data_IF_149769796655
#
_entry.id   IF_149769796655
#
_cell.length_a   1.000
_cell.length_b   1.000
_cell.length_c   1.000
_cell.angle_alpha   90.00
_cell.angle_beta   90.00
_cell.angle_gamma   90.00
#
_symmetry.space_group_name_H-M   'P 1'
#
loop_
_entity.id
_entity.type
_entity.pdbx_description
1 polymer ?
#
# COMPACT_ATOMS: atom_id res chain seq x y z
N UNK A 1 -1.76 21.54 -10.22
CA UNK A 1 -0.53 22.35 -9.28
C UNK A 1 0.51 22.75 -10.43
N UNK A 2 1.02 23.67 -11.24
CA UNK A 2 2.17 23.27 -12.67
C UNK A 2 3.21 23.14 -12.16
N UNK A 3 3.54 23.85 -10.85
CA UNK A 3 4.97 23.55 -10.34
C UNK A 3 5.81 22.03 -10.72
N UNK A 4 5.04 21.02 -10.84
CA UNK A 4 5.76 19.63 -10.91
C UNK A 4 5.53 19.58 -12.85
N UNK A 5 4.34 19.85 -13.56
CA UNK A 5 4.64 19.77 -14.48
C UNK A 5 5.65 19.41 -15.17
N UNK A 6 6.75 20.02 -15.65
CA UNK A 6 7.79 19.78 -16.54
C UNK A 6 8.40 18.42 -16.28
N UNK A 7 8.75 18.45 -14.68
CA UNK A 7 9.19 17.02 -14.06
C UNK A 7 8.33 15.74 -14.42
N UNK A 8 6.89 15.64 -14.41
CA UNK A 8 5.97 14.59 -14.61
C UNK A 8 6.27 14.45 -15.94
N UNK A 9 6.28 15.37 -16.65
CA UNK A 9 6.15 14.91 -18.41
C UNK A 9 7.66 14.35 -18.63
N UNK A 10 8.72 14.98 -18.06
CA UNK A 10 10.04 14.10 -17.83
C UNK A 10 10.02 13.01 -18.33
N UNK A 11 9.57 12.69 -16.25
CA UNK A 11 9.72 11.49 -15.84
C UNK A 11 8.59 10.55 -16.61
N UNK A 12 7.15 10.48 -17.29
CA UNK A 12 6.67 9.75 -17.80
C UNK A 12 6.74 9.66 -19.18
N UNK A 13 7.96 10.20 -19.87
CA UNK A 13 8.36 10.11 -21.06
C UNK A 13 9.73 9.23 -20.87
N UNK A 14 10.44 9.14 -19.73
CA UNK A 14 11.96 8.54 -19.25
C UNK A 14 10.87 6.47 -19.31
N UNK A 15 9.74 7.01 -18.49
CA UNK A 15 9.45 5.66 -18.05
C UNK A 15 9.00 4.95 -19.14
N UNK A 16 8.25 6.03 -20.66
CA UNK A 16 7.47 5.26 -21.25
C UNK A 16 8.81 4.60 -22.57
N UNK A 17 9.93 5.56 -22.30
CA UNK A 17 11.14 4.65 -23.52
C UNK A 17 11.62 3.61 -22.71
N UNK A 18 11.64 3.26 -21.60
CA UNK A 18 12.49 2.19 -20.90
C UNK A 18 11.30 1.39 -21.13
N UNK A 19 9.85 1.23 -21.29
CA UNK A 19 8.86 0.29 -21.59
C UNK A 19 9.11 -0.10 -22.57
N UNK A 20 9.60 0.67 -23.88
CA UNK A 20 9.75 0.68 -25.05
C UNK A 20 10.91 0.25 -25.85
N UNK A 21 12.31 0.47 -24.71
CA UNK A 21 13.34 -0.39 -24.93
C UNK A 21 13.15 -2.03 -24.73
N UNK A 22 12.82 -2.73 -23.93
CA UNK A 22 12.27 -3.67 -23.70
C UNK A 22 13.39 -4.40 -22.84
N UNK A 23 13.58 -5.26 -22.38
CA UNK A 23 14.45 -5.98 -21.23
C UNK A 23 13.61 -5.61 -19.85
N UNK A 24 14.91 -5.91 -18.67
CA UNK A 24 13.94 -6.07 -17.55
C UNK A 24 13.82 -4.65 -16.81
N UNK A 25 12.45 -4.65 -16.88
CA UNK A 25 11.90 -3.32 -16.43
C UNK A 25 10.95 -3.10 -15.21
N UNK A 26 11.39 -4.26 -14.48
CA UNK A 26 10.91 -4.51 -12.89
C UNK A 26 11.64 -3.56 -12.06
N UNK A 27 12.88 -3.05 -12.37
CA UNK A 27 13.90 -2.38 -11.22
C UNK A 27 12.85 -0.96 -11.52
N UNK A 28 12.28 -0.63 -12.39
CA UNK A 28 11.67 1.08 -12.32
C UNK A 28 10.67 0.91 -10.66
N UNK A 29 9.70 -0.48 -10.75
CA UNK A 29 9.23 -0.29 -9.65
C UNK A 29 9.88 0.23 -8.18
N UNK A 30 11.02 -0.54 -8.22
CA UNK A 30 11.69 -0.16 -6.77
C UNK A 30 12.55 1.25 -6.80
N UNK A 31 12.72 1.79 -8.15
CA UNK A 31 13.54 3.18 -8.04
C UNK A 31 12.47 4.42 -7.93
N UNK A 32 11.31 4.23 -8.36
CA UNK A 32 10.28 5.16 -8.37
C UNK A 32 9.64 4.99 -6.86
N UNK A 33 9.66 3.76 -5.88
CA UNK A 33 9.14 3.57 -4.88
C UNK A 33 9.86 4.47 -3.72
N UNK A 34 11.23 4.50 -3.93
CA UNK A 34 12.84 4.96 -3.16
C UNK A 34 12.41 6.41 -3.49
N UNK A 35 11.72 7.09 -4.00
CA UNK A 35 11.38 8.83 -3.99
C UNK A 35 10.48 9.09 -2.91
N UNK A 36 10.86 10.12 -1.75
CA UNK A 36 10.24 10.33 -1.05
C UNK A 36 10.32 11.78 -1.05
N UNK A 37 8.91 12.73 -0.81
CA UNK A 37 8.77 13.69 -0.46
C UNK A 37 9.23 14.72 0.43
N UNK A 38 10.30 15.70 0.72
CA UNK A 38 10.97 16.09 1.88
C UNK A 38 9.41 16.70 2.90
N UNK A 39 8.31 17.07 2.21
CA UNK A 39 7.17 17.79 3.01
C UNK A 39 6.75 16.66 3.95
N UNK A 40 7.06 15.25 3.74
CA UNK A 40 5.76 13.89 3.82
C UNK A 40 5.28 13.59 2.99
N UNK A 41 5.33 11.95 2.65
CA UNK A 41 4.32 11.55 2.24
C UNK A 41 2.78 12.07 2.42
N UNK A 42 1.15 10.95 1.89
CA UNK A 42 0.23 11.75 2.16
C UNK A 42 -0.18 10.10 2.33
N UNK A 43 -1.65 9.69 2.78
CA UNK A 43 -2.29 8.50 2.74
C UNK A 43 -3.46 8.91 1.41
N UNK A 44 -3.43 7.94 0.89
CA UNK A 44 -4.42 7.52 -0.15
C UNK A 44 -5.90 6.71 0.50
N UNK A 45 -7.21 6.86 0.00
CA UNK A 45 -8.41 6.20 0.31
C UNK A 45 -8.18 5.34 0.55
N UNK A 46 -8.50 4.84 1.18
CA UNK A 46 -8.27 3.37 2.00
C UNK A 46 -6.89 2.87 3.33
N UNK A 47 -6.33 3.93 3.72
CA UNK A 47 -5.49 4.26 4.69
C UNK A 47 -4.13 3.50 3.98
N UNK A 48 -3.96 3.55 2.94
CA UNK A 48 -2.36 3.38 2.07
C UNK A 48 -1.57 4.50 2.44
N UNK A 49 -0.56 4.48 2.81
CA UNK A 49 0.46 5.54 2.81
C UNK A 49 1.52 5.85 1.60
N UNK A 50 1.41 6.80 1.03
CA UNK A 50 2.62 6.99 -0.01
C UNK A 50 3.51 8.21 0.45
N UNK A 51 5.05 7.79 0.36
CA UNK A 51 5.77 8.49 0.61
C UNK A 51 6.23 9.72 -0.54
N UNK A 52 5.38 9.64 -1.74
CA UNK A 52 5.43 10.62 -2.80
C UNK A 52 4.56 10.55 -3.67
N UNK A 53 4.30 11.31 -4.47
CA UNK A 53 3.59 11.56 -5.70
C UNK A 53 4.17 10.16 -7.20
N UNK A 54 5.46 10.42 -6.75
CA UNK A 54 6.68 9.32 -7.64
C UNK A 54 6.26 7.69 -7.25
N UNK A 55 6.27 8.22 -5.70
CA UNK A 55 6.52 6.75 -5.17
C UNK A 55 5.00 5.33 -5.87
N UNK A 56 3.78 7.08 -5.57
CA UNK A 56 2.89 6.18 -5.71
C UNK A 56 2.53 5.72 -7.70
N UNK A 57 2.83 6.11 -8.15
CA UNK A 57 3.26 6.35 -9.91
C UNK A 57 4.20 4.57 -9.61
N UNK A 58 5.14 4.34 -8.96
CA UNK A 58 5.75 3.02 -9.13
C UNK A 58 4.86 2.31 -8.35
N UNK A 59 3.75 2.56 -7.21
CA UNK A 59 2.87 1.47 -6.76
C UNK A 59 1.95 0.45 -8.13
N UNK A 60 1.39 2.06 -8.89
CA UNK A 60 1.09 1.58 -9.66
C UNK A 60 1.57 0.66 -10.91
N UNK A 61 2.56 0.81 -11.53
CA UNK A 61 3.36 -0.13 -12.04
C UNK A 61 3.77 -1.43 -11.20
N UNK A 62 4.03 -1.44 -10.89
CA UNK A 62 3.89 -2.80 -9.79
C UNK A 62 2.86 -3.62 -10.01
N UNK A 63 1.93 -2.55 -9.56
CA UNK A 63 0.21 -3.82 -9.40
C UNK A 63 0.18 -3.80 -11.01
N UNK A 64 0.54 -3.05 -12.30
CA UNK A 64 0.20 -3.45 -13.48
C UNK A 64 1.23 -4.71 -13.63
N UNK A 65 2.59 -4.47 -13.26
CA UNK A 65 3.61 -5.78 -13.54
C UNK A 65 3.01 -6.81 -13.31
N UNK A 66 2.06 -7.18 -11.61
CA UNK A 66 1.70 -8.14 -11.28
C UNK A 66 0.69 -8.72 -11.95
N UNK A 67 -0.56 -7.46 -12.38
CA UNK A 67 -1.88 -8.29 -13.26
C UNK A 67 -1.02 -8.91 -14.18
N UNK A 68 -0.04 -8.38 -15.02
CA UNK A 68 0.80 -9.25 -16.12
C UNK A 68 1.72 -10.42 -16.07
N UNK A 69 1.71 -10.63 -14.82
CA UNK A 69 2.52 -11.70 -14.53
C UNK A 69 3.82 -11.42 -14.70
N UNK A 70 4.53 -10.39 -14.89
CA UNK A 70 6.19 -9.96 -14.92
C UNK A 70 6.37 -9.73 -13.55
N UNK A 71 6.21 -9.55 -12.68
CA UNK A 71 6.07 -10.01 -11.38
C UNK A 71 5.38 -10.81 -10.68
N UNK A 72 5.93 -11.53 -9.55
CA UNK A 72 5.46 -12.28 -8.88
C UNK A 72 4.27 -11.78 -8.03
N UNK A 73 3.21 -12.09 -7.99
CA UNK A 73 1.85 -11.23 -6.81
C UNK A 73 1.67 -12.34 -5.46
N UNK A 74 2.30 -11.43 -4.53
CA UNK A 74 2.31 -11.41 -2.94
C UNK A 74 1.00 -11.62 -2.38
N UNK A 75 -0.17 -12.64 -3.18
CA UNK A 75 -1.33 -12.99 -3.00
C UNK A 75 -1.28 -13.47 -1.08
N UNK A 76 -2.40 -13.30 -0.70
CA UNK A 76 -2.56 -13.44 0.67
C UNK A 76 -3.00 -15.18 0.36
N UNK A 77 -2.44 -15.58 1.42
CA UNK A 77 -2.48 -17.35 1.46
C UNK A 77 -3.93 -17.47 1.44
N UNK A 78 -4.63 -18.48 1.78
CA UNK A 78 -5.51 -18.90 2.54
C UNK A 78 -5.59 -18.82 3.73
N UNK A 79 -4.70 -19.04 4.16
CA UNK A 79 -4.30 -19.05 5.66
C UNK A 79 -4.84 -17.63 6.17
N UNK A 80 -3.92 -17.06 5.57
CA UNK A 80 -4.01 -15.16 5.97
C UNK A 80 -5.23 -14.38 5.49
N UNK A 81 -5.97 -14.80 4.49
CA UNK A 81 -7.00 -14.01 4.39
C UNK A 81 -8.30 -15.33 5.12
N UNK A 82 -8.28 -16.22 6.13
CA UNK A 82 -8.83 -16.78 6.62
C UNK A 82 -8.45 -15.93 7.97
N UNK A 83 -7.14 -15.85 8.38
CA UNK A 83 -7.26 -14.95 9.84
C UNK A 83 -7.34 -13.61 9.90
N UNK A 84 -7.40 -12.65 8.85
CA UNK A 84 -7.77 -11.40 8.27
C UNK A 84 -9.59 -11.76 8.62
N UNK A 85 -10.19 -12.36 8.36
CA UNK A 85 -11.52 -12.42 8.25
C UNK A 85 -11.93 -12.55 9.89
N UNK A 86 -11.50 -13.60 10.07
CA UNK A 86 -11.45 -13.85 11.69
C UNK A 86 -11.62 -12.35 12.44
N UNK A 87 -10.57 -11.87 12.21
CA UNK A 87 -9.96 -10.87 13.11
C UNK A 87 -10.68 -9.47 13.57
N UNK A 88 -11.50 -9.62 11.31
CA UNK A 88 -12.33 -7.99 11.43
C UNK A 88 -13.50 -8.69 12.18
N UNK A 89 -13.95 -9.81 12.05
CA UNK A 89 -15.47 -10.22 12.87
C UNK A 89 -15.39 -10.01 14.42
N UNK A 90 -14.18 -10.50 14.91
CA UNK A 90 -13.83 -10.63 16.36
C UNK A 90 -14.03 -8.92 17.03
N UNK A 91 -13.51 -7.98 16.08
CA UNK A 91 -13.65 -6.18 15.85
C UNK A 91 -14.94 -6.01 16.04
N UNK A 92 -16.03 -6.03 14.98
CA UNK A 92 -16.86 -6.25 14.80
C UNK A 92 -18.05 -6.19 16.06
N UNK A 93 -17.50 -7.19 16.48
CA UNK A 93 -18.66 -7.62 17.43
C UNK A 93 -17.90 -6.88 19.19
N UNK A 94 -16.85 -6.73 19.22
CA UNK A 94 -16.75 -5.60 20.11
C UNK A 94 -16.77 -4.52 20.05
N UNK A 95 -17.05 -4.02 19.03
CA UNK A 95 -16.97 -2.34 18.69
C UNK A 95 -18.31 -2.17 18.18
N UNK A 96 -19.47 -1.56 18.84
CA UNK A 96 -20.82 -0.80 18.56
C UNK A 96 -20.73 -0.07 17.54
N UNK A 97 -20.88 -0.82 16.42
CA UNK A 97 -20.49 0.79 14.85
C UNK A 97 -20.78 1.98 15.68
N UNK A 98 -19.26 2.52 15.50
CA UNK A 98 -19.48 3.82 15.39
C UNK A 98 -18.24 4.11 14.16
N UNK A 99 -19.25 5.19 12.86
CA UNK A 99 -18.99 5.35 11.43
C UNK A 99 -18.00 5.59 11.62
N UNK A 100 -17.01 5.21 10.43
CA UNK A 100 -15.83 5.93 9.82
C UNK A 100 -15.79 6.36 8.24
N UNK A 101 -16.24 7.50 8.10
CA UNK A 101 -16.60 7.69 6.55
C UNK A 101 -14.92 7.56 6.41
N UNK A 102 -15.06 6.28 4.59
CA UNK A 102 -13.91 6.48 3.50
C UNK A 102 -12.77 5.62 3.89
N UNK A 103 -12.75 5.28 5.30
CA UNK A 103 -11.15 4.42 5.56
C UNK A 103 -12.27 3.06 5.99
N UNK A 104 -11.85 2.41 5.21
CA UNK A 104 -12.06 0.83 5.72
C UNK A 104 -11.68 0.10 6.89
N UNK A 105 -10.93 1.03 7.88
CA UNK A 105 -10.28 0.12 9.54
C UNK A 105 -10.67 1.44 10.37
N UNK A 106 -10.67 1.02 11.70
CA UNK A 106 -10.84 1.84 12.88
C UNK A 106 -10.17 3.10 12.98
N UNK A 107 -10.26 4.32 13.45
CA UNK A 107 -9.84 5.56 13.21
C UNK A 107 -8.51 5.28 14.44
N UNK A 108 -8.82 4.33 15.21
CA UNK A 108 -7.58 3.93 16.23
C UNK A 108 -6.54 3.00 15.39
N UNK A 109 -6.48 2.92 14.46
CA UNK A 109 -5.87 1.86 13.54
C UNK A 109 -4.28 2.56 13.36
N UNK A 110 -3.03 1.88 13.04
CA UNK A 110 -1.77 2.33 13.47
C UNK A 110 -1.69 1.81 12.09
N UNK A 111 -0.28 2.26 11.63
CA UNK A 111 0.27 2.18 9.91
C UNK A 111 1.11 0.86 10.43
N UNK A 112 0.48 0.04 9.21
CA UNK A 112 1.39 -1.18 8.92
C UNK A 112 2.62 -1.26 8.11
N UNK A 113 3.96 -1.38 8.77
CA UNK A 113 5.27 -1.51 8.50
C UNK A 113 5.38 -1.99 7.02
N UNK A 114 4.57 -3.18 7.14
CA UNK A 114 4.69 -4.15 6.11
C UNK A 114 4.35 -3.74 4.76
N UNK A 115 2.77 -3.86 4.60
CA UNK A 115 2.25 -2.97 3.67
C UNK A 115 1.66 -1.48 3.58
N UNK A 116 2.48 -0.89 4.36
CA UNK A 116 2.15 0.36 4.04
C UNK A 116 0.51 0.97 4.78
N UNK A 117 -0.06 0.35 5.17
CA UNK A 117 -1.73 0.69 5.28
C UNK A 117 -2.09 0.85 6.82
N UNK A 118 -2.92 2.16 7.03
CA UNK A 118 -3.31 1.95 8.70
C UNK A 118 -4.55 0.98 9.09
N UNK A 119 -3.29 -0.14 9.13
CA UNK A 119 -4.86 -1.29 9.18
C UNK A 119 -4.42 -1.99 11.05
N UNK A 120 -3.55 -1.63 11.34
CA UNK A 120 -2.37 -2.25 12.89
C UNK A 120 -3.41 -2.22 13.52
N UNK A 121 -4.01 -3.10 14.48
CA UNK A 121 -4.74 -2.88 15.48
C UNK A 121 -4.17 -3.72 16.59
N UNK A 122 -4.25 -3.40 18.13
CA UNK A 122 -4.13 -4.30 19.23
C UNK A 122 -5.49 -5.23 19.53
N UNK A 123 -5.06 -6.88 19.42
CA UNK A 123 -6.10 -7.54 19.68
C UNK A 123 -5.12 -8.84 20.06
N UNK A 124 -5.60 -9.01 20.92
CA UNK A 124 -5.02 -10.71 22.23
C UNK A 124 -3.89 -10.40 22.12
N UNK A 125 -3.18 -9.15 22.62
CA UNK A 125 -2.09 -8.47 23.09
C UNK A 125 -0.85 -9.14 21.81
N UNK A 126 -1.22 -8.82 20.56
CA UNK A 126 -0.50 -8.83 19.74
C UNK A 126 -0.91 -7.53 18.86
N UNK A 127 -0.07 -6.56 18.14
CA UNK A 127 -0.62 -5.64 16.96
C UNK A 127 -0.67 -6.37 15.90
N UNK A 128 -2.17 -6.79 15.01
CA UNK A 128 -2.20 -7.27 13.77
C UNK A 128 -2.96 -6.52 13.22
N UNK A 129 -2.39 -6.45 11.75
CA UNK A 129 -2.80 -5.69 10.37
C UNK A 129 -3.68 -6.58 9.97
N UNK A 130 -5.25 -5.72 9.87
CA UNK A 130 -6.47 -6.07 9.14
C UNK A 130 -6.44 -6.23 7.23
N UNK A 131 -5.34 -5.76 6.88
CA UNK A 131 -5.09 -5.51 5.47
C UNK A 131 -4.29 -6.47 5.25
N UNK A 132 -3.21 -6.93 5.79
CA UNK A 132 -2.31 -8.07 4.89
C UNK A 132 -1.49 -9.12 6.14
N UNK A 133 -2.44 -9.30 7.80
CA UNK A 133 -2.11 -10.17 8.39
C UNK A 133 -0.85 -10.46 8.81
N UNK A 134 0.38 -9.18 8.97
CA UNK A 134 1.15 -9.09 9.57
C UNK A 134 0.80 -9.08 11.13
N UNK A 135 1.26 -9.77 12.11
CA UNK A 135 1.13 -9.77 13.60
C UNK A 135 2.23 -9.46 14.61
N UNK A 136 2.66 -9.08 15.19
CA UNK A 136 4.01 -8.78 16.20
C UNK A 136 2.89 -8.82 17.85
N UNK A 137 3.34 -10.01 18.57
CA UNK A 137 2.93 -10.22 19.92
C UNK A 137 4.43 -9.71 20.75
N UNK A 138 4.55 -9.18 21.65
CA UNK A 138 5.42 -8.89 22.98
C UNK A 138 5.68 -10.02 23.56
#
# INVERSE_FOLDING_TARGET
NMDHFQWIVALTRIISAVFRKGGDVTFLVEELKAVFDPRGGYFKKGGKYMPSLVAEIGDVIEQHLKMTGLIESNELDEHQRKFIATKKAELAEKTSATETEDNSFPATAELCNKCQTKAMIKMDGCLTCLNCGDSKCG
#
